data_IF_699925486365
#
_entry.id   IF_699925486365
#
_cell.length_a   1.000
_cell.length_b   1.000
_cell.length_c   1.000
_cell.angle_alpha   90.00
_cell.angle_beta   90.00
_cell.angle_gamma   90.00
#
_symmetry.space_group_name_H-M   'P 1'
#
loop_
_entity.id
_entity.type
_entity.pdbx_description
1 polymer ?
#
# COMPACT_ATOMS: atom_id res chain seq x y z
N UNK A 1 -25.38 -4.29 -20.73
CA UNK A 1 -25.02 -3.37 -21.00
C UNK A 1 -25.27 -1.93 -20.14
N UNK A 2 -26.53 -1.65 -20.11
CA UNK A 2 -26.95 -0.49 -19.42
C UNK A 2 -26.96 -0.77 -17.86
N UNK A 3 -26.98 -2.25 -17.22
CA UNK A 3 -27.24 -1.95 -16.29
C UNK A 3 -25.91 -2.35 -15.29
N UNK A 4 -24.72 -2.46 -15.79
CA UNK A 4 -23.43 -2.57 -15.49
C UNK A 4 -22.97 -1.20 -15.72
N UNK A 5 -23.47 -0.03 -16.29
CA UNK A 5 -22.89 0.86 -16.14
C UNK A 5 -23.81 1.59 -14.45
N UNK A 6 -25.09 1.31 -15.18
CA UNK A 6 -25.19 1.93 -13.50
C UNK A 6 -24.69 1.49 -11.78
N UNK A 7 -24.00 0.09 -12.11
CA UNK A 7 -23.76 -0.44 -10.83
C UNK A 7 -22.19 -0.15 -10.83
N UNK A 8 -21.39 0.53 -11.12
CA UNK A 8 -20.46 1.13 -11.74
C UNK A 8 -20.20 2.71 -10.99
N UNK A 9 -21.53 3.58 -11.31
CA UNK A 9 -21.43 4.71 -11.26
C UNK A 9 -22.42 4.66 -9.75
N UNK A 10 -22.73 3.69 -9.29
CA UNK A 10 -23.30 3.60 -7.69
C UNK A 10 -22.11 3.36 -7.03
N UNK A 11 -20.95 2.55 -7.54
CA UNK A 11 -19.85 2.01 -6.41
C UNK A 11 -18.99 3.53 -6.83
N UNK A 12 -18.38 3.76 -7.33
CA UNK A 12 -17.89 5.39 -7.42
C UNK A 12 -18.59 6.22 -6.45
N UNK A 13 -19.90 6.45 -6.88
CA UNK A 13 -20.46 7.22 -5.27
C UNK A 13 -20.44 7.14 -4.12
N UNK A 14 -20.40 5.62 -3.90
CA UNK A 14 -20.46 5.18 -2.58
C UNK A 14 -19.20 5.26 -2.03
N UNK A 15 -18.10 4.83 -3.12
CA UNK A 15 -16.73 4.73 -2.51
C UNK A 15 -16.52 6.09 -2.22
N UNK A 16 -17.02 7.95 -2.67
CA UNK A 16 -16.67 8.97 -2.86
C UNK A 16 -17.53 9.30 -1.55
N UNK A 17 -18.61 8.89 -1.02
CA UNK A 17 -19.24 9.46 -0.23
C UNK A 17 -18.52 8.72 1.42
N UNK A 18 -17.99 7.66 1.50
CA UNK A 18 -17.24 6.67 1.98
C UNK A 18 -16.07 7.67 2.36
N UNK A 19 -15.07 8.05 1.50
CA UNK A 19 -13.96 8.65 1.46
C UNK A 19 -14.23 10.00 2.23
N UNK A 20 -15.25 10.58 1.86
CA UNK A 20 -15.90 11.88 2.42
C UNK A 20 -16.14 12.08 3.84
N UNK A 21 -17.01 11.16 4.44
CA UNK A 21 -17.00 10.75 5.62
C UNK A 21 -16.21 10.29 6.29
N UNK A 22 -15.29 9.49 5.98
CA UNK A 22 -13.57 9.29 6.92
C UNK A 22 -12.92 10.56 6.73
N UNK A 23 -13.10 11.53 5.94
CA UNK A 23 -11.91 12.56 6.32
C UNK A 23 -12.83 13.55 7.19
N UNK A 24 -14.06 13.75 6.96
CA UNK A 24 -15.03 14.82 8.32
C UNK A 24 -14.87 14.35 9.38
N UNK A 25 -14.81 12.46 9.52
CA UNK A 25 -14.63 12.22 10.88
C UNK A 25 -13.48 12.15 11.39
N UNK A 26 -12.57 11.94 10.46
CA UNK A 26 -10.82 11.49 11.08
C UNK A 26 -10.39 13.23 11.59
N UNK A 27 -11.09 14.24 10.64
CA UNK A 27 -10.75 16.25 11.12
C UNK A 27 -11.29 16.33 12.25
N UNK A 28 -12.53 15.68 12.66
CA UNK A 28 -13.67 16.08 13.85
C UNK A 28 -12.69 15.41 15.60
N UNK A 29 -12.17 14.19 15.00
CA UNK A 29 -11.27 13.67 16.18
C UNK A 29 -9.74 13.63 16.36
N UNK A 30 -9.38 14.15 15.34
CA UNK A 30 -8.26 14.84 15.81
C UNK A 30 -8.05 16.64 16.30
N UNK A 31 -9.50 17.13 15.87
CA UNK A 31 -9.55 18.64 16.48
C UNK A 31 -9.75 18.08 17.86
N UNK A 32 -10.94 17.00 18.61
CA UNK A 32 -10.92 17.01 19.73
C UNK A 32 -10.09 16.42 20.43
N UNK A 33 -9.09 15.58 19.82
CA UNK A 33 -7.57 14.96 20.61
C UNK A 33 -6.82 16.12 20.68
N UNK A 34 -6.64 17.10 19.81
CA UNK A 34 -5.94 18.78 20.32
C UNK A 34 -6.44 19.28 21.23
N UNK A 35 -7.67 19.38 21.73
CA UNK A 35 -8.83 20.09 22.60
C UNK A 35 -8.56 18.98 23.92
N UNK A 36 -8.38 18.22 24.03
CA UNK A 36 -7.41 16.99 25.21
C UNK A 36 -6.71 17.07 25.31
N UNK A 37 -5.76 18.03 24.76
CA UNK A 37 -4.35 17.70 24.85
C UNK A 37 -4.34 18.90 25.50
N UNK A 38 -5.17 19.85 25.48
CA UNK A 38 -4.67 21.40 26.45
C UNK A 38 -5.48 21.58 27.43
N UNK A 39 -6.19 20.16 27.96
CA UNK A 39 -6.87 19.87 29.19
C UNK A 39 -6.18 20.02 30.50
N UNK A 40 -4.88 19.52 30.38
CA UNK A 40 -4.35 19.38 32.10
C UNK A 40 -3.58 21.01 31.73
N UNK A 41 -3.57 21.05 30.43
CA UNK A 41 -2.82 22.75 30.81
C UNK A 41 -3.77 23.71 30.80
N UNK A 42 -4.92 23.54 30.41
CA UNK A 42 -5.93 24.48 31.13
C UNK A 42 -6.38 24.42 32.53
N UNK A 43 -6.28 23.25 33.45
CA UNK A 43 -6.54 22.90 34.46
C UNK A 43 -5.83 23.88 35.45
N UNK A 44 -4.36 23.06 35.09
CA UNK A 44 -3.06 24.09 35.32
C UNK A 44 -3.12 25.65 35.61
N UNK A 45 -3.33 26.55 34.16
CA UNK A 45 -3.61 27.50 34.08
C UNK A 45 -5.01 28.24 35.89
N UNK A 46 -5.98 27.33 35.43
CA UNK A 46 -7.23 27.44 36.21
C UNK A 46 -6.86 27.70 37.87
N UNK A 47 -5.73 26.50 37.93
CA UNK A 47 -5.09 26.09 39.53
C UNK A 47 -4.26 27.39 39.89
N UNK A 48 -3.26 27.71 38.75
CA UNK A 48 -2.16 28.26 39.28
C UNK A 48 -2.25 29.75 38.94
N UNK A 49 -3.13 30.20 38.01
CA UNK A 49 -2.92 31.66 37.36
C UNK A 49 -3.17 33.06 38.65
N UNK A 50 -4.00 32.51 39.64
CA UNK A 50 -4.16 33.66 40.54
C UNK A 50 -2.71 33.78 41.51
N UNK A 51 -1.53 33.05 41.29
CA UNK A 51 -0.27 33.17 41.55
C UNK A 51 0.95 33.86 40.92
N UNK A 52 0.60 34.18 40.06
CA UNK A 52 1.42 35.06 39.18
C UNK A 52 2.61 33.95 38.78
N UNK A 53 3.31 34.28 37.94
CA UNK A 53 4.93 33.65 37.40
C UNK A 53 5.97 33.46 38.52
N UNK A 54 6.17 31.92 39.02
CA UNK A 54 6.77 31.83 40.09
C UNK A 54 8.46 32.03 39.74
N UNK A 55 9.24 32.95 40.13
CA UNK A 55 10.51 32.82 40.21
C UNK A 55 11.32 32.16 40.44
N UNK A 56 10.70 30.92 41.55
CA UNK A 56 10.96 29.71 42.06
C UNK A 56 11.55 28.89 41.34
N UNK A 57 12.66 28.49 40.59
CA UNK A 57 12.97 27.44 39.72
C UNK A 57 12.41 25.78 40.01
N UNK A 58 12.12 25.83 41.62
CA UNK A 58 11.81 24.80 41.81
C UNK A 58 10.07 24.12 41.33
N UNK A 59 9.69 24.90 41.40
CA UNK A 59 8.12 24.91 41.09
C UNK A 59 8.05 24.77 39.14
N UNK A 60 8.84 25.38 38.84
CA UNK A 60 9.27 25.25 37.54
C UNK A 60 9.68 23.65 36.73
N UNK A 61 10.45 23.05 37.44
CA UNK A 61 10.75 21.70 37.77
C UNK A 61 9.74 20.79 37.79
N UNK A 62 9.15 21.21 39.07
CA UNK A 62 7.58 20.33 39.09
C UNK A 62 6.33 20.21 38.19
N UNK A 63 6.80 21.47 37.57
CA UNK A 63 5.75 21.23 36.29
C UNK A 63 6.14 20.74 35.12
N UNK A 64 7.77 21.07 35.25
CA UNK A 64 8.09 20.00 34.18
C UNK A 64 7.69 18.54 33.89
N UNK A 65 8.08 17.65 35.40
CA UNK A 65 7.59 16.77 35.50
C UNK A 65 6.38 16.24 35.39
N UNK A 66 5.40 17.11 35.77
CA UNK A 66 3.57 16.57 35.88
C UNK A 66 3.28 17.17 34.38
N UNK A 67 3.91 17.70 33.36
CA UNK A 67 3.31 17.91 32.03
C UNK A 67 4.18 16.54 30.93
N UNK A 68 5.63 16.57 31.70
CA UNK A 68 6.25 15.34 30.50
C UNK A 68 5.94 13.75 31.32
N UNK A 69 5.55 14.04 32.55
CA UNK A 69 4.62 12.66 33.09
C UNK A 69 3.45 12.25 31.87
N UNK A 70 2.78 13.50 31.94
CA UNK A 70 1.51 13.15 30.85
C UNK A 70 1.40 13.00 30.05
N UNK A 71 2.11 14.12 28.82
CA UNK A 71 2.48 13.76 28.13
C UNK A 71 3.34 12.91 26.80
N UNK A 72 4.22 12.17 28.22
CA UNK A 72 4.63 11.21 27.42
C UNK A 72 4.06 9.75 27.48
N UNK A 73 2.85 9.42 28.09
CA UNK A 73 1.68 8.54 27.75
C UNK A 73 1.22 8.90 26.63
N UNK A 74 0.95 9.91 26.03
CA UNK A 74 0.49 10.21 24.72
C UNK A 74 1.08 10.22 23.40
N UNK A 75 2.07 10.75 24.10
CA UNK A 75 3.57 10.70 22.81
C UNK A 75 3.50 9.28 22.74
N UNK A 76 3.55 8.30 23.83
CA UNK A 76 3.93 6.79 23.41
C UNK A 76 2.79 6.01 22.65
N UNK A 77 1.49 6.12 23.00
CA UNK A 77 0.52 5.60 22.18
C UNK A 77 0.83 6.69 20.87
N UNK A 78 0.86 7.36 20.54
CA UNK A 78 0.60 8.07 19.01
C UNK A 78 1.91 7.36 18.43
N UNK A 79 2.92 7.19 19.08
CA UNK A 79 4.42 6.66 18.10
C UNK A 79 3.72 5.33 18.19
N UNK A 80 3.18 4.56 18.77
CA UNK A 80 2.83 3.50 18.48
C UNK A 80 2.17 3.18 17.02
N UNK A 81 0.72 4.02 17.27
CA UNK A 81 -0.08 4.10 16.31
C UNK A 81 0.65 4.37 14.83
N UNK A 82 1.82 5.50 15.13
CA UNK A 82 1.87 5.92 13.90
C UNK A 82 2.81 4.36 13.26
N UNK A 83 3.76 4.16 13.90
CA UNK A 83 4.40 2.68 13.49
C UNK A 83 3.42 1.28 13.28
N UNK A 84 2.21 1.21 14.09
CA UNK A 84 1.62 0.52 13.43
C UNK A 84 1.15 0.90 11.81
N UNK A 85 0.93 2.01 11.63
CA UNK A 85 0.22 2.61 10.56
C UNK A 85 1.28 2.23 9.24
N UNK A 86 2.74 2.86 9.82
CA UNK A 86 3.71 2.24 8.58
C UNK A 86 4.29 1.00 8.46
N UNK A 87 4.29 -0.14 9.29
CA UNK A 87 4.42 -1.40 9.26
C UNK A 87 3.75 -1.87 8.40
N UNK A 88 2.02 -1.94 8.73
CA UNK A 88 1.22 -1.91 7.53
C UNK A 88 1.20 -1.57 5.86
N UNK A 89 1.46 0.03 5.81
CA UNK A 89 1.48 0.11 4.41
C UNK A 89 2.81 -0.37 4.06
N UNK A 90 4.16 -0.64 4.72
CA UNK A 90 5.41 -1.59 4.18
C UNK A 90 5.22 -2.95 3.68
N UNK A 91 4.38 -3.43 4.85
CA UNK A 91 3.69 -5.08 4.76
C UNK A 91 2.95 -5.08 3.05
N UNK A 92 2.14 -4.31 2.63
CA UNK A 92 1.25 -4.44 1.68
C UNK A 92 1.97 -3.82 0.24
N UNK A 93 3.37 -2.61 0.53
CA UNK A 93 4.03 -2.69 -0.52
C UNK A 93 4.58 -3.63 -0.54
N UNK A 94 5.49 -4.45 0.45
CA UNK A 94 6.57 -5.73 0.21
C UNK A 94 5.75 -6.30 -0.54
N UNK A 95 4.44 -6.83 -0.28
CA UNK A 95 3.74 -8.52 -0.53
C UNK A 95 3.72 -7.78 -2.25
N UNK A 96 3.04 -6.68 -3.03
CA UNK A 96 3.39 -6.33 -3.96
C UNK A 96 4.51 -6.68 -4.68
N UNK A 97 5.99 -5.81 -3.73
CA UNK A 97 7.26 -6.02 -4.86
C UNK A 97 7.33 -7.79 -4.57
N UNK A 98 7.06 -8.62 -3.76
CA UNK A 98 7.02 -9.66 -3.75
C UNK A 98 6.67 -10.56 -4.98
N UNK A 99 5.26 -10.17 -5.04
CA UNK A 99 4.39 -10.76 -5.83
C UNK A 99 4.88 -10.82 -7.44
N UNK A 100 5.53 -9.35 -7.97
CA UNK A 100 6.09 -9.09 -9.06
C UNK A 100 7.11 -10.05 -8.83
N UNK A 101 8.25 -9.45 -8.11
CA UNK A 101 9.70 -10.55 -8.37
C UNK A 101 9.29 -12.13 -8.82
N UNK A 102 8.92 -12.35 -7.96
CA UNK A 102 8.33 -14.40 -8.13
C UNK A 102 7.70 -14.04 -9.31
N UNK A 103 7.23 -13.21 -10.05
CA UNK A 103 6.62 -13.69 -11.26
C UNK A 103 7.34 -13.30 -12.39
N UNK A 104 8.53 -12.10 -12.25
CA UNK A 104 9.71 -11.96 -13.30
C UNK A 104 10.75 -12.84 -13.12
N UNK A 105 10.85 -13.53 -11.70
CA UNK A 105 11.54 -14.47 -12.22
C UNK A 105 11.48 -16.11 -12.70
N UNK A 106 10.15 -16.18 -12.83
CA UNK A 106 9.48 -17.19 -13.48
C UNK A 106 9.19 -17.41 -14.65
N UNK A 107 9.37 -15.33 -15.41
CA UNK A 107 9.53 -15.33 -16.72
C UNK A 107 11.33 -15.43 -17.51
N UNK A 108 11.97 -15.23 -16.00
CA UNK A 108 13.46 -15.58 -16.44
C UNK A 108 14.00 -17.16 -16.80
N UNK A 109 12.84 -17.98 -15.66
CA UNK A 109 13.09 -19.35 -15.76
C UNK A 109 12.65 -20.09 -17.27
N UNK A 110 11.75 -19.20 -17.76
CA UNK A 110 10.74 -19.60 -19.11
C UNK A 110 12.06 -19.31 -20.34
N UNK A 111 13.24 -18.30 -20.20
CA UNK A 111 13.78 -17.88 -21.13
C UNK A 111 14.97 -19.05 -21.24
N UNK A 112 15.42 -19.82 -19.72
CA UNK A 112 15.88 -20.59 -20.00
C UNK A 112 16.18 -21.93 -19.88
N UNK A 113 14.59 -22.21 -20.01
CA UNK A 113 14.19 -23.73 -20.43
C UNK A 113 14.55 -23.59 -22.07
N UNK A 114 14.93 -24.76 -21.85
CA UNK A 114 15.82 -25.09 -23.65
C UNK A 114 14.95 -26.38 -24.05
N UNK A 115 14.02 -26.90 -23.36
CA UNK A 115 13.46 -28.40 -23.76
C UNK A 115 11.92 -27.45 -23.39
N UNK A 116 10.65 -28.02 -24.64
CA UNK A 116 9.57 -27.54 -25.23
C UNK A 116 8.42 -27.68 -23.56
N UNK A 117 8.70 -29.27 -23.39
CA UNK A 117 7.85 -29.58 -22.18
C UNK A 117 8.28 -28.66 -21.04
N UNK A 118 9.27 -28.57 -20.44
CA UNK A 118 9.67 -27.49 -19.52
C UNK A 118 9.27 -26.30 -19.60
N UNK A 119 9.10 -25.48 -21.03
CA UNK A 119 8.38 -24.38 -21.43
C UNK A 119 6.74 -24.24 -21.13
N UNK A 120 6.54 -25.02 -21.16
CA UNK A 120 4.79 -25.38 -21.25
C UNK A 120 4.53 -25.14 -19.88
N UNK A 121 5.17 -26.50 -19.07
CA UNK A 121 4.90 -26.07 -17.32
C UNK A 121 5.23 -24.88 -16.76
N UNK A 122 6.57 -24.25 -17.27
CA UNK A 122 6.51 -23.09 -16.56
C UNK A 122 5.97 -21.84 -17.05
N UNK A 123 5.40 -22.01 -18.18
CA UNK A 123 4.53 -20.83 -18.18
C UNK A 123 2.87 -21.35 -17.74
N UNK A 124 2.65 -22.53 -17.72
CA UNK A 124 1.36 -23.04 -16.65
C UNK A 124 1.33 -22.28 -15.67
N UNK A 125 2.48 -22.62 -14.73
CA UNK A 125 2.86 -21.94 -13.50
C UNK A 125 2.75 -20.48 -13.50
N UNK A 126 3.35 -19.78 -14.23
CA UNK A 126 3.39 -18.54 -14.44
C UNK A 126 2.23 -17.87 -14.66
N UNK A 127 1.35 -18.69 -15.27
CA UNK A 127 -0.15 -18.11 -15.53
C UNK A 127 -0.99 -18.72 -13.50
N UNK A 128 -0.36 -19.81 -13.16
CA UNK A 128 -1.25 -20.11 -11.85
C UNK A 128 -0.80 -18.75 -11.20
N UNK A 129 0.61 -18.47 -11.23
CA UNK A 129 1.29 -16.79 -10.33
C UNK A 129 0.43 -16.12 -10.22
N UNK A 130 0.10 -15.82 -11.36
CA UNK A 130 -0.86 -14.07 -11.93
C UNK A 130 -2.52 -14.61 -11.31
N UNK A 131 -3.16 -15.79 -11.90
CA UNK A 131 -4.07 -15.63 -10.92
C UNK A 131 -4.48 -15.73 -9.07
N UNK A 132 -2.76 -16.24 -8.66
CA UNK A 132 -2.96 -16.34 -7.57
C UNK A 132 -2.91 -14.96 -6.92
N UNK A 133 -2.03 -14.09 -7.87
CA UNK A 133 -1.22 -12.76 -7.26
C UNK A 133 -2.24 -11.55 -7.92
N UNK A 134 -3.77 -11.77 -8.39
CA UNK A 134 -4.55 -10.98 -9.21
C UNK A 134 -4.56 -9.11 -8.37
N UNK A 135 -4.89 -9.66 -6.94
CA UNK A 135 -5.12 -8.58 -6.33
C UNK A 135 -3.80 -7.48 -5.90
N UNK A 136 -2.70 -7.93 -6.31
CA UNK A 136 -1.31 -7.10 -5.71
C UNK A 136 -0.97 -6.43 -7.04
N UNK A 137 -1.28 -6.37 -8.99
CA UNK A 137 -0.80 -5.90 -9.86
C UNK A 137 -1.60 -5.44 -10.44
N UNK A 138 -1.08 -4.31 -11.05
CA UNK A 138 -1.69 -3.28 -12.16
C UNK A 138 -2.11 -4.18 -13.45
N UNK A 139 -3.83 -3.62 -13.64
CA UNK A 139 -4.28 -4.54 -14.63
C UNK A 139 -3.54 -4.36 -15.78
N UNK A 140 -2.78 -3.40 -16.43
CA UNK A 140 -1.67 -3.25 -17.62
C UNK A 140 -0.54 -4.50 -17.24
N UNK A 141 0.06 -4.50 -16.36
CA UNK A 141 0.87 -5.95 -16.23
C UNK A 141 0.25 -7.02 -16.50
N UNK A 142 -0.49 -7.23 -15.50
CA UNK A 142 -1.48 -8.71 -15.80
C UNK A 142 -1.61 -8.63 -17.11
N UNK A 143 -1.96 -8.13 -17.93
CA UNK A 143 -2.55 -7.73 -19.64
C UNK A 143 -1.30 -7.79 -20.54
N UNK A 144 -0.32 -7.37 -19.73
CA UNK A 144 1.19 -8.04 -20.82
C UNK A 144 1.41 -9.11 -20.72
N UNK A 145 1.71 -9.88 -18.91
CA UNK A 145 1.57 -11.10 -19.11
C UNK A 145 0.96 -12.39 -19.58
N UNK A 146 -0.21 -12.27 -19.60
CA UNK A 146 -1.51 -12.88 -20.02
C UNK A 146 -1.14 -12.86 -21.65
N UNK A 147 -0.78 -11.56 -22.28
CA UNK A 147 -0.49 -11.82 -23.79
C UNK A 147 0.83 -12.70 -24.32
N UNK A 148 1.59 -12.41 -23.17
CA UNK A 148 3.10 -13.26 -23.31
C UNK A 148 3.02 -15.05 -22.80
N UNK A 149 2.12 -15.32 -22.15
CA UNK A 149 1.80 -16.48 -21.57
C UNK A 149 1.09 -17.07 -23.06
N UNK A 150 -0.11 -16.15 -23.32
CA UNK A 150 -0.61 -17.15 -24.72
C UNK A 150 0.14 -17.16 -25.54
N UNK A 151 1.30 -15.96 -26.10
CA UNK A 151 1.97 -16.20 -26.91
C UNK A 151 2.52 -17.68 -26.60
N UNK A 152 3.63 -17.79 -25.85
CA UNK A 152 3.78 -18.87 -25.11
C UNK A 152 3.38 -20.67 -25.79
N UNK A 153 2.29 -19.74 -24.64
CA UNK A 153 1.20 -21.36 -25.42
C UNK A 153 0.44 -21.96 -26.91
N UNK A 154 0.13 -20.62 -27.44
CA UNK A 154 0.14 -20.66 -28.94
C UNK A 154 1.84 -21.06 -30.09
N UNK A 155 2.65 -20.49 -29.66
CA UNK A 155 3.96 -20.93 -30.43
C UNK A 155 4.06 -22.85 -29.59
N UNK A 156 3.54 -22.98 -28.68
CA UNK A 156 3.74 -24.66 -28.22
C UNK A 156 2.94 -25.40 -28.75
N UNK A 157 1.56 -25.05 -29.26
CA UNK A 157 0.66 -25.52 -30.20
C UNK A 157 0.75 -25.52 -31.49
N UNK A 158 1.87 -25.07 -32.02
CA UNK A 158 2.61 -24.88 -33.23
C UNK A 158 1.29 -23.90 -33.67
N UNK A 159 0.59 -23.38 -33.49
CA UNK A 159 -0.44 -22.02 -33.87
C UNK A 159 0.21 -20.84 -34.53
N UNK A 160 1.18 -20.39 -34.19
CA UNK A 160 2.20 -19.50 -34.42
C UNK A 160 3.33 -19.45 -34.61
N UNK A 161 4.38 -18.60 -35.23
CA UNK A 161 5.77 -19.22 -35.98
C UNK A 161 6.29 -18.34 -35.05
N UNK A 162 7.51 -18.26 -34.87
CA UNK A 162 8.44 -17.30 -33.44
C UNK A 162 8.28 -15.88 -34.03
N UNK A 163 7.76 -15.06 -33.37
CA UNK A 163 8.13 -13.50 -33.23
C UNK A 163 8.94 -13.01 -32.53
N UNK A 164 10.08 -12.97 -32.79
CA UNK A 164 11.14 -12.11 -31.76
C UNK A 164 10.53 -10.64 -31.30
N UNK A 165 10.35 -10.13 -32.71
CA UNK A 165 10.01 -8.71 -32.29
C UNK A 165 9.31 -8.37 -31.30
N UNK A 166 7.64 -9.29 -31.53
CA UNK A 166 6.61 -9.06 -30.41
C UNK A 166 7.00 -9.82 -29.14
N UNK A 167 8.28 -10.89 -28.84
CA UNK A 167 8.67 -11.44 -27.67
C UNK A 167 9.30 -10.15 -27.02
N UNK A 168 10.47 -9.64 -27.68
CA UNK A 168 10.87 -8.69 -26.61
C UNK A 168 10.73 -7.56 -26.63
N UNK A 169 9.54 -6.80 -27.35
CA UNK A 169 8.63 -5.44 -27.23
C UNK A 169 8.08 -5.95 -25.56
N UNK A 170 7.24 -6.92 -25.65
CA UNK A 170 6.38 -7.58 -24.41
C UNK A 170 7.23 -7.53 -23.20
N UNK A 171 8.77 -8.58 -23.34
CA UNK A 171 9.63 -8.42 -22.69
C UNK A 171 9.72 -6.69 -21.52
N UNK A 172 10.27 -6.09 -22.56
CA UNK A 172 10.70 -4.54 -22.44
C UNK A 172 9.52 -3.93 -21.79
N UNK A 173 8.68 -4.08 -22.11
CA UNK A 173 7.64 -3.13 -21.88
C UNK A 173 7.37 -3.59 -20.04
N UNK A 174 7.22 -5.07 -19.53
CA UNK A 174 8.09 -5.96 -18.64
C UNK A 174 8.86 -4.94 -17.76
N UNK A 175 9.97 -5.33 -18.53
CA UNK A 175 11.03 -4.70 -17.62
C UNK A 175 11.57 -3.14 -17.10
N UNK A 176 10.73 -2.67 -18.21
CA UNK A 176 10.33 -1.08 -17.99
C UNK A 176 9.16 -0.75 -16.66
N UNK A 177 7.95 -1.72 -16.57
CA UNK A 177 7.23 -2.13 -15.69
C UNK A 177 7.94 -2.19 -14.08
N UNK A 178 8.95 -3.04 -14.07
CA UNK A 178 9.42 -3.79 -13.25
C UNK A 178 10.73 -2.56 -12.75
N UNK A 179 11.23 -2.55 -13.45
CA UNK A 179 12.42 -1.41 -12.78
C UNK A 179 12.49 0.19 -12.73
N UNK A 180 11.03 0.44 -12.98
CA UNK A 180 10.79 2.86 -13.14
C UNK A 180 11.18 3.29 -14.17
N UNK A 181 11.66 2.42 -15.23
CA UNK A 181 12.63 3.32 -15.94
C UNK A 181 11.51 3.70 -17.20
#
# INVERSE_FOLDING_TARGET
MVMDRIKQCLLTLLNRIIHFIHKVWYEKWLVLGCLLLFIPLGFYIYTFASNGISDDTEKWAQFGDYIGGTYSVLLSVLVIYIARKLTKKDEKANKEKNAVDLIFQQILKIERCVDFHQKANAVNKLMRMIDTHQLHISDEIRTCIENLGNYYLARINGSIDEDLVYENSVKNKLKKAYYGL
#
